data_IF_565089764683
#
_entry.id   IF_565089764683
#
_cell.length_a   1.000
_cell.length_b   1.000
_cell.length_c   1.000
_cell.angle_alpha   90.00
_cell.angle_beta   90.00
_cell.angle_gamma   90.00
#
_symmetry.space_group_name_H-M   'P 1'
#
loop_
_entity.id
_entity.type
_entity.pdbx_description
1 polymer ?
#
# COMPACT_ATOMS: atom_id res chain seq x y z
N UNK A 1 -32.17 -17.79 -2.31
CA UNK A 1 -31.61 -16.91 -2.48
C UNK A 1 -31.30 -15.93 -1.69
N UNK A 2 -31.66 -16.02 -0.18
CA UNK A 2 -30.93 -15.19 0.84
C UNK A 2 -29.47 -16.16 1.51
N UNK A 3 -29.31 -17.10 0.83
CA UNK A 3 -28.27 -17.98 0.93
C UNK A 3 -26.76 -17.58 0.68
N UNK A 4 -27.38 -17.56 -0.71
CA UNK A 4 -26.56 -16.73 -1.60
C UNK A 4 -25.94 -15.22 -2.00
N UNK A 5 -27.04 -14.75 -1.12
CA UNK A 5 -26.79 -13.37 -0.66
C UNK A 5 -25.65 -13.21 0.82
N UNK A 6 -26.12 -13.98 1.13
CA UNK A 6 -24.91 -13.68 2.53
C UNK A 6 -23.23 -14.09 2.27
N UNK A 7 -23.58 -15.51 1.45
CA UNK A 7 -22.06 -16.04 0.71
C UNK A 7 -21.61 -14.74 -0.02
N UNK A 8 -22.39 -14.18 -1.16
CA UNK A 8 -21.97 -12.85 -1.43
C UNK A 8 -21.39 -11.75 -0.60
N UNK A 9 -22.22 -11.24 0.03
CA UNK A 9 -21.70 -10.01 1.09
C UNK A 9 -20.61 -10.21 1.74
N UNK A 10 -20.47 -11.71 2.46
CA UNK A 10 -19.01 -12.23 3.56
C UNK A 10 -18.00 -12.20 2.02
N UNK A 11 -17.86 -12.93 0.89
CA UNK A 11 -16.72 -13.08 0.06
C UNK A 11 -16.58 -11.12 -0.18
N UNK A 12 -17.49 -10.29 -0.36
CA UNK A 12 -17.39 -8.93 -0.98
C UNK A 12 -16.42 -8.03 0.17
N UNK A 13 -17.30 -8.47 1.75
CA UNK A 13 -16.36 -7.94 2.81
C UNK A 13 -14.66 -8.37 3.46
N UNK A 14 -14.64 -9.84 2.92
CA UNK A 14 -13.37 -10.44 3.08
C UNK A 14 -11.88 -9.56 1.85
N UNK A 15 -12.74 -9.53 0.59
CA UNK A 15 -12.14 -8.79 -0.68
C UNK A 15 -11.72 -7.46 -0.05
N UNK A 16 -12.82 -6.91 0.15
CA UNK A 16 -12.87 -5.04 0.70
C UNK A 16 -11.97 -4.69 1.77
N UNK A 17 -11.82 -5.40 3.05
CA UNK A 17 -10.39 -5.74 3.94
C UNK A 17 -9.16 -6.40 2.93
N UNK A 18 -9.34 -7.13 2.70
CA UNK A 18 -7.95 -7.69 2.60
C UNK A 18 -7.38 -6.81 0.89
N UNK A 19 -7.73 -6.35 0.38
CA UNK A 19 -7.45 -5.13 -1.14
C UNK A 19 -7.72 -3.89 -0.69
N UNK A 20 -8.80 -3.48 -0.02
CA UNK A 20 -8.89 -1.82 0.55
C UNK A 20 -8.09 -1.53 1.92
N UNK A 21 -7.98 -2.77 2.59
CA UNK A 21 -7.21 -2.28 3.79
C UNK A 21 -5.59 -2.81 3.86
N UNK A 22 -5.28 -3.58 3.18
CA UNK A 22 -4.15 -3.97 2.95
C UNK A 22 -3.05 -2.95 3.01
N UNK A 23 -3.26 -2.19 1.91
CA UNK A 23 -2.34 -0.92 2.00
C UNK A 23 -2.48 0.26 3.56
N UNK A 24 -3.06 0.64 4.02
CA UNK A 24 -3.52 0.95 5.25
C UNK A 24 -2.46 -0.28 6.25
N UNK A 25 -2.38 -1.29 6.33
CA UNK A 25 -1.95 -2.54 7.18
C UNK A 25 -0.50 -2.24 6.86
N UNK A 26 0.10 -1.95 5.52
CA UNK A 26 1.11 -1.43 5.29
C UNK A 26 1.71 -0.67 6.01
N UNK A 27 1.22 0.59 5.91
CA UNK A 27 1.45 1.64 6.41
C UNK A 27 1.97 1.66 8.04
N UNK A 28 0.82 1.06 8.23
CA UNK A 28 1.03 0.88 10.21
C UNK A 28 2.40 0.18 10.04
N UNK A 29 2.27 -0.69 9.40
CA UNK A 29 3.90 -1.80 9.67
C UNK A 29 4.78 -0.69 9.49
N UNK A 30 4.87 -0.13 8.58
CA UNK A 30 5.85 1.24 8.10
C UNK A 30 6.24 1.88 9.33
N UNK A 31 5.38 2.73 10.05
CA UNK A 31 5.29 3.29 11.37
C UNK A 31 5.79 2.63 12.46
N UNK A 32 5.33 1.36 12.49
CA UNK A 32 5.89 0.18 13.53
C UNK A 32 7.06 0.18 13.54
N UNK A 33 7.86 -0.32 12.27
CA UNK A 33 9.35 -0.21 12.42
C UNK A 33 10.00 1.10 12.38
N UNK A 34 9.43 2.10 12.20
CA UNK A 34 10.26 3.23 12.20
C UNK A 34 10.43 3.18 14.11
N UNK A 35 9.23 3.44 14.69
CA UNK A 35 9.18 3.14 15.81
C UNK A 35 10.08 2.48 16.87
N UNK A 36 10.37 1.47 16.17
CA UNK A 36 11.47 0.37 16.91
C UNK A 36 12.84 0.68 16.43
N UNK A 37 12.80 1.32 15.13
CA UNK A 37 14.28 2.27 13.98
C UNK A 37 14.55 3.32 15.24
N UNK A 38 13.93 4.23 15.73
CA UNK A 38 14.18 5.25 16.48
C UNK A 38 14.99 5.03 18.43
N UNK A 39 14.45 3.69 18.45
CA UNK A 39 14.34 3.54 20.03
C UNK A 39 13.82 4.95 20.74
N UNK A 40 14.11 4.32 22.22
CA UNK A 40 13.78 6.06 23.02
C UNK A 40 13.67 5.47 24.47
N UNK A 41 13.84 6.46 25.28
CA UNK A 41 13.67 6.26 26.86
C UNK A 41 12.54 5.95 27.83
N UNK A 42 11.64 5.48 26.66
CA UNK A 42 10.44 4.90 27.20
C UNK A 42 10.19 3.08 27.61
N UNK A 43 11.13 2.59 27.34
CA UNK A 43 11.74 1.32 27.76
C UNK A 43 12.62 1.36 29.15
N UNK A 44 12.26 0.33 29.78
CA UNK A 44 12.60 0.72 31.22
C UNK A 44 14.16 0.21 31.38
N UNK A 45 14.78 -0.55 29.79
CA UNK A 45 16.08 -0.61 29.63
C UNK A 45 16.47 0.39 28.55
N UNK A 46 17.46 1.30 28.63
CA UNK A 46 17.97 2.15 27.67
C UNK A 46 18.72 1.65 26.48
N UNK A 47 17.77 0.76 25.95
CA UNK A 47 18.50 0.22 24.48
C UNK A 47 18.20 0.95 23.27
N UNK A 48 19.35 1.16 22.47
CA UNK A 48 19.84 2.09 21.92
C UNK A 48 18.93 1.67 20.39
N UNK A 49 18.37 2.84 19.83
CA UNK A 49 17.79 2.33 18.49
C UNK A 49 17.83 1.47 17.22
N UNK A 50 17.45 0.70 17.19
CA UNK A 50 18.11 -0.54 16.48
C UNK A 50 17.56 -0.21 14.70
N UNK A 51 18.91 0.30 13.88
CA UNK A 51 19.15 0.73 12.57
C UNK A 51 17.91 -0.05 11.76
N UNK A 52 18.10 -1.26 12.12
CA UNK A 52 17.38 -2.11 11.03
C UNK A 52 15.60 -1.52 10.81
N UNK A 53 15.04 -1.80 12.13
CA UNK A 53 13.72 -0.98 12.23
C UNK A 53 13.73 0.25 10.98
N UNK A 54 14.85 0.57 11.07
CA UNK A 54 14.26 2.44 10.36
C UNK A 54 14.78 2.27 8.66
N UNK A 55 15.90 0.73 8.35
CA UNK A 55 15.85 0.32 7.17
C UNK A 55 14.63 -0.33 6.97
N UNK A 56 13.55 -1.10 7.63
CA UNK A 56 12.67 -1.67 6.85
C UNK A 56 11.04 -0.87 6.88
N UNK A 57 11.41 -0.12 8.15
CA UNK A 57 10.17 1.06 7.71
C UNK A 57 10.24 1.78 6.55
N UNK A 58 11.66 2.10 5.97
CA UNK A 58 11.72 3.23 4.91
C UNK A 58 11.26 2.44 3.52
N UNK A 59 11.71 0.91 3.53
CA UNK A 59 11.60 -0.27 2.64
C UNK A 59 9.64 -0.21 2.58
N UNK A 60 9.54 -0.66 3.61
CA UNK A 60 7.62 -0.51 3.44
C UNK A 60 7.16 0.94 3.02
N UNK A 61 7.19 1.98 3.15
CA UNK A 61 7.02 2.98 3.09
C UNK A 61 7.08 3.55 1.48
N UNK A 62 8.49 3.20 1.06
CA UNK A 62 8.89 3.21 -0.51
C UNK A 62 7.96 2.25 -1.18
N UNK A 63 7.52 1.05 -1.10
CA UNK A 63 6.28 0.15 -1.59
C UNK A 63 5.41 0.65 -1.54
N UNK A 64 4.76 1.09 -0.51
CA UNK A 64 3.54 2.22 -0.31
C UNK A 64 3.39 3.45 -1.23
N UNK A 65 4.10 4.07 -1.47
CA UNK A 65 4.80 5.18 -2.17
C UNK A 65 4.48 4.74 -3.93
N UNK A 66 4.95 3.57 -3.85
CA UNK A 66 5.21 3.19 -5.83
C UNK A 66 3.46 2.32 -5.74
N UNK A 67 2.90 2.06 -4.78
CA UNK A 67 1.24 1.52 -5.15
C UNK A 67 0.30 2.76 -5.46
N UNK A 68 0.72 3.76 -4.09
CA UNK A 68 -0.14 5.09 -4.25
C UNK A 68 0.24 5.62 -6.24
N UNK A 69 1.32 5.79 -6.35
CA UNK A 69 1.52 7.07 -7.28
C UNK A 69 1.10 5.70 -8.33
N UNK A 70 1.06 4.10 -8.61
CA UNK A 70 0.41 3.37 -9.68
C UNK A 70 -0.78 3.49 -9.78
N UNK A 71 -1.45 3.62 -8.85
CA UNK A 71 -2.68 3.91 -8.50
C UNK A 71 -3.41 5.05 -9.20
N UNK A 72 -2.44 6.26 -8.49
CA UNK A 72 -3.29 7.67 -9.21
C UNK A 72 -3.33 7.73 -10.54
N UNK A 73 -1.62 7.38 -10.92
CA UNK A 73 -1.83 7.09 -12.40
C UNK A 73 -2.57 6.57 -12.94
N UNK A 74 -3.32 5.44 -12.63
CA UNK A 74 -4.20 4.97 -13.72
C UNK A 74 -5.70 5.54 -13.73
N UNK A 75 -5.93 5.94 -12.48
CA UNK A 75 -7.00 7.23 -12.16
C UNK A 75 -7.35 7.96 -13.23
N UNK A 76 -6.32 9.03 -13.34
CA UNK A 76 -5.66 10.23 -14.07
C UNK A 76 -5.61 9.55 -15.16
N UNK A 77 -5.05 8.98 -15.58
CA UNK A 77 -4.59 8.60 -17.39
C UNK A 77 -6.15 8.08 -17.66
N UNK A 78 -6.93 7.32 -16.83
CA UNK A 78 -8.59 6.79 -17.71
C UNK A 78 -9.46 8.25 -17.39
N UNK A 79 -9.39 9.11 -16.51
CA UNK A 79 -10.18 10.19 -17.10
C UNK A 79 -9.21 11.31 -18.09
N UNK A 80 -7.68 11.33 -18.26
CA UNK A 80 -8.50 11.75 -19.70
C UNK A 80 -7.73 11.38 -21.18
N UNK A 81 -8.36 10.50 -20.74
CA UNK A 81 -8.64 9.36 -21.96
C UNK A 81 -7.21 8.67 -22.33
N UNK A 82 -6.30 8.32 -22.11
CA UNK A 82 -4.82 8.49 -22.11
C UNK A 82 -4.90 6.63 -20.96
N UNK A 83 -3.84 5.40 -21.73
CA UNK A 83 -3.86 4.29 -21.29
C UNK A 83 -2.39 4.38 -20.08
N UNK A 84 -2.14 4.11 -19.14
CA UNK A 84 -1.01 4.03 -18.51
C UNK A 84 -0.43 2.09 -19.30
N UNK A 85 0.28 2.50 -19.80
CA UNK A 85 1.00 1.20 -20.35
C UNK A 85 2.36 0.59 -19.23
N UNK A 86 2.21 -0.41 -18.86
CA UNK A 86 3.57 -1.20 -18.17
C UNK A 86 4.50 -1.92 -18.82
N UNK A 87 4.59 -1.81 -20.25
CA UNK A 87 5.23 -2.43 -20.85
C UNK A 87 6.84 -2.03 -20.54
N UNK A 88 7.38 -0.96 -19.90
CA UNK A 88 8.58 -0.42 -19.17
C UNK A 88 8.09 -0.77 -17.54
N UNK A 89 9.41 -1.28 -17.21
CA UNK A 89 9.47 -1.20 -15.39
C UNK A 89 8.60 0.04 -14.93
N UNK A 90 8.10 0.97 -15.61
CA UNK A 90 8.18 2.30 -15.14
C UNK A 90 6.70 2.75 -15.97
N UNK A 91 5.39 2.96 -15.07
CA UNK A 91 4.14 3.19 -15.69
C UNK A 91 4.18 4.71 -17.06
N UNK A 92 3.92 4.11 -17.94
CA UNK A 92 3.90 5.52 -19.53
C UNK A 92 2.70 5.53 -19.70
N UNK A 93 2.55 6.82 -19.97
CA UNK A 93 0.99 7.24 -20.37
C UNK A 93 0.97 6.78 -22.20
N UNK A 94 0.54 6.34 -23.09
CA UNK A 94 -0.19 6.20 -24.23
C UNK A 94 -1.11 6.54 -25.09
N UNK A 95 -1.51 7.35 -26.08
CA UNK A 95 -2.60 7.42 -26.46
C UNK A 95 -3.71 6.59 -26.79
N UNK A 96 -5.25 6.25 -26.48
CA UNK A 96 -6.03 5.68 -26.62
C UNK A 96 -6.20 5.42 -27.73
N UNK A 97 -5.53 4.40 -28.39
CA UNK A 97 -6.06 4.60 -29.90
C UNK A 97 -7.23 3.82 -30.27
N UNK A 98 -7.84 4.85 -31.00
CA UNK A 98 -8.99 4.62 -32.16
C UNK A 98 -9.47 3.13 -32.07
#
# INVERSE_FOLDING_TARGET
MLSHFVDAVWQVALVSVLVGAGLPALFALGIKSMAYGVGGDAEISHESGHPVGKVVGYLIFALVLAFILTGIAIIVSSGLGMKVSFENIYPTFVPKGH
#
